data_IF_483918513335
#
_entry.id   IF_483918513335
#
_cell.length_a   1.000
_cell.length_b   1.000
_cell.length_c   1.000
_cell.angle_alpha   90.00
_cell.angle_beta   90.00
_cell.angle_gamma   90.00
#
_symmetry.space_group_name_H-M   'P 1'
#
loop_
_entity.id
_entity.type
_entity.pdbx_description
1 polymer ?
#
# COMPACT_ATOMS: atom_id res chain seq x y z
N UNK A 1 16.66 -21.16 56.40
CA UNK A 1 16.47 -21.87 55.01
C UNK A 1 16.13 -21.24 53.51
N UNK A 2 17.28 -21.26 53.14
CA UNK A 2 17.75 -20.66 51.70
C UNK A 2 16.96 -21.39 50.86
N UNK A 3 16.39 -20.94 50.06
CA UNK A 3 15.44 -21.64 49.42
C UNK A 3 16.55 -21.33 48.05
N UNK A 4 17.33 -22.25 47.23
CA UNK A 4 17.63 -22.46 46.34
C UNK A 4 17.30 -21.90 44.86
N UNK A 5 16.74 -21.24 44.11
CA UNK A 5 16.43 -20.48 42.74
C UNK A 5 17.48 -21.60 42.00
N UNK A 6 16.34 -22.40 41.11
CA UNK A 6 17.21 -23.53 40.20
C UNK A 6 17.77 -22.38 39.29
N UNK A 7 19.09 -22.27 38.89
CA UNK A 7 19.57 -21.48 37.61
C UNK A 7 18.90 -21.92 36.19
N UNK A 8 18.22 -23.05 36.34
CA UNK A 8 17.58 -23.04 34.97
C UNK A 8 15.84 -22.76 34.89
N UNK A 9 15.37 -22.12 36.57
CA UNK A 9 13.72 -21.68 36.38
C UNK A 9 13.88 -20.06 35.51
N UNK A 10 15.60 -19.54 35.31
CA UNK A 10 15.65 -18.17 34.90
C UNK A 10 15.73 -18.05 33.39
N UNK A 11 15.92 -19.24 33.12
CA UNK A 11 16.10 -19.40 31.38
C UNK A 11 14.94 -19.95 30.63
N UNK A 12 13.63 -20.30 31.21
CA UNK A 12 12.88 -20.57 31.04
C UNK A 12 11.01 -19.34 30.70
N UNK A 13 11.55 -18.29 31.59
CA UNK A 13 10.83 -16.95 31.90
C UNK A 13 10.68 -15.89 30.80
N UNK A 14 11.65 -15.81 30.18
CA UNK A 14 11.83 -14.46 29.03
C UNK A 14 11.83 -15.27 27.50
N UNK A 15 10.69 -16.11 27.23
CA UNK A 15 10.25 -16.13 25.80
C UNK A 15 9.01 -15.43 25.18
N UNK A 16 8.27 -15.32 26.48
CA UNK A 16 7.08 -14.16 25.78
C UNK A 16 7.85 -12.68 25.70
N UNK A 17 7.06 -12.55 24.84
CA UNK A 17 7.40 -10.92 24.97
C UNK A 17 8.56 -10.64 23.77
N UNK A 18 8.70 -10.78 22.70
CA UNK A 18 9.37 -9.83 21.93
C UNK A 18 8.17 -8.92 21.01
N UNK A 19 7.74 -8.11 21.16
CA UNK A 19 7.01 -6.90 20.72
C UNK A 19 7.66 -6.91 19.89
N UNK A 20 7.04 -7.27 18.47
CA UNK A 20 7.38 -7.17 17.41
C UNK A 20 7.73 -5.85 17.02
N UNK A 21 8.92 -5.01 16.95
CA UNK A 21 8.81 -3.42 17.22
C UNK A 21 8.38 -2.91 15.61
N UNK A 22 8.75 -3.62 14.95
CA UNK A 22 8.29 -3.24 13.24
C UNK A 22 6.94 -3.72 12.62
N UNK A 23 6.16 -3.30 13.23
CA UNK A 23 5.20 -3.73 12.34
C UNK A 23 5.15 -2.79 10.70
N UNK A 24 5.87 -3.55 9.75
CA UNK A 24 5.65 -2.63 8.38
C UNK A 24 4.59 -3.10 8.05
N UNK A 25 4.06 -2.39 7.25
CA UNK A 25 2.75 -2.18 6.60
C UNK A 25 2.70 -1.29 4.93
N UNK A 26 2.38 -2.53 3.99
CA UNK A 26 2.70 -1.38 2.80
C UNK A 26 1.06 -1.58 2.17
N UNK A 27 0.64 -0.40 0.79
CA UNK A 27 -0.53 -0.24 0.91
C UNK A 27 -0.41 -0.49 -1.13
N UNK A 28 -1.48 -1.43 -1.26
CA UNK A 28 -1.23 -2.12 -2.55
C UNK A 28 -2.36 -1.01 -3.19
N UNK A 29 -2.30 -0.92 -4.30
CA UNK A 29 -3.13 -0.56 -5.59
C UNK A 29 -3.55 -0.93 -6.80
N UNK A 30 -4.70 -1.49 -6.90
CA UNK A 30 -5.24 -1.54 -8.64
C UNK A 30 -5.80 -0.66 -9.16
N UNK A 31 -5.13 -0.52 -10.15
CA UNK A 31 -5.76 0.51 -11.16
C UNK A 31 -6.21 0.06 -12.25
N UNK A 32 -7.58 -0.28 -12.08
CA UNK A 32 -7.97 -0.96 -12.96
C UNK A 32 -9.23 0.30 -14.09
N UNK A 33 -9.44 0.55 -15.62
CA UNK A 33 -10.53 1.31 -16.02
C UNK A 33 -11.98 0.91 -15.69
N UNK A 34 -12.24 0.28 -14.60
CA UNK A 34 -13.43 0.05 -13.73
C UNK A 34 -13.47 0.32 -12.41
N UNK A 35 -12.75 -0.27 -12.09
CA UNK A 35 -12.31 -0.26 -10.53
C UNK A 35 -10.87 0.58 -9.49
N UNK A 36 -10.63 1.51 -8.92
CA UNK A 36 -9.80 1.24 -7.91
C UNK A 36 -9.74 0.60 -7.08
N UNK A 37 -8.94 -0.40 -6.41
CA UNK A 37 -8.24 -1.34 -5.08
C UNK A 37 -7.74 -0.69 -4.41
N UNK A 38 -7.96 -0.59 -3.46
CA UNK A 38 -6.51 -0.71 -1.94
C UNK A 38 -6.82 -1.57 -1.02
N UNK A 39 -5.37 -1.52 -0.86
CA UNK A 39 -5.45 -2.75 0.55
C UNK A 39 -4.35 -2.47 1.04
N UNK A 40 -4.46 -2.23 2.54
CA UNK A 40 -3.20 -2.51 3.67
C UNK A 40 -2.79 -4.05 3.94
N UNK A 41 -1.48 -3.98 3.91
CA UNK A 41 -1.08 -5.61 4.02
C UNK A 41 -0.22 -5.67 5.17
N UNK A 42 0.03 -6.51 5.80
CA UNK A 42 1.08 -6.73 6.77
C UNK A 42 2.57 -7.53 5.93
N UNK A 43 3.79 -7.81 6.87
CA UNK A 43 4.80 -8.41 5.99
C UNK A 43 4.71 -9.83 5.93
N UNK A 44 3.44 -10.22 6.41
CA UNK A 44 2.74 -11.76 6.39
C UNK A 44 2.28 -11.60 4.88
N UNK A 45 1.65 -11.11 4.14
CA UNK A 45 0.72 -10.61 3.03
C UNK A 45 -0.22 -10.77 3.34
N UNK A 46 -1.39 -10.93 4.79
CA UNK A 46 -2.25 -10.44 5.67
C UNK A 46 -3.37 -9.31 5.22
N UNK A 47 -3.94 -8.93 4.39
CA UNK A 47 -5.10 -7.88 4.21
C UNK A 47 -5.73 -7.56 5.69
N UNK A 48 -5.12 -6.24 6.19
CA UNK A 48 -6.17 -5.66 7.30
C UNK A 48 -7.05 -4.54 7.13
N UNK A 49 -6.85 -4.28 5.52
CA UNK A 49 -7.92 -2.94 5.18
C UNK A 49 -7.90 -3.64 3.87
N UNK A 50 -9.16 -2.85 3.29
CA UNK A 50 -9.68 -2.91 2.14
C UNK A 50 -10.86 -1.96 1.63
N UNK A 51 -10.49 -1.41 0.38
CA UNK A 51 -11.37 -0.59 -0.14
C UNK A 51 -11.34 -0.51 -1.31
N UNK A 52 -12.50 -0.89 -2.34
CA UNK A 52 -13.12 -1.12 -3.44
C UNK A 52 -14.27 -0.12 -4.01
N UNK A 53 -13.77 0.58 -4.76
CA UNK A 53 -14.43 2.06 -5.75
C UNK A 53 -14.59 2.36 -7.18
N UNK A 54 -15.50 2.65 -8.06
CA UNK A 54 -15.73 2.46 -9.26
C UNK A 54 -14.57 3.33 -10.02
N UNK A 55 -14.01 3.25 -10.97
CA UNK A 55 -12.75 4.30 -11.19
C UNK A 55 -13.06 5.75 -12.02
N UNK A 56 -14.39 5.83 -12.51
CA UNK A 56 -15.24 6.55 -13.40
C UNK A 56 -14.09 7.21 -14.51
N UNK A 57 -13.68 6.34 -14.90
CA UNK A 57 -12.69 6.89 -16.18
C UNK A 57 -12.72 7.90 -17.34
N UNK A 58 -14.26 7.99 -17.63
CA UNK A 58 -14.37 8.69 -18.14
C UNK A 58 -14.95 10.30 -17.80
N UNK A 59 -14.73 10.39 -16.64
CA UNK A 59 -14.21 11.66 -16.32
C UNK A 59 -12.97 12.20 -16.43
N UNK A 60 -11.94 11.78 -16.75
CA UNK A 60 -10.52 11.98 -17.58
C UNK A 60 -9.17 11.55 -15.99
N UNK A 61 -8.42 12.19 -16.88
CA UNK A 61 -7.09 11.96 -16.32
C UNK A 61 -7.10 11.74 -14.65
N UNK A 62 -7.34 13.46 -14.63
CA UNK A 62 -6.89 14.33 -13.46
C UNK A 62 -8.18 13.79 -12.00
N UNK A 63 -9.51 13.76 -12.96
CA UNK A 63 -10.16 13.18 -11.62
C UNK A 63 -10.13 11.57 -11.41
N UNK A 64 -9.07 10.45 -12.23
CA UNK A 64 -9.25 9.37 -11.78
C UNK A 64 -7.78 9.70 -10.60
N UNK A 65 -6.72 10.49 -11.03
CA UNK A 65 -5.75 10.53 -10.00
C UNK A 65 -6.36 11.17 -8.86
N UNK A 66 -7.32 12.16 -8.77
CA UNK A 66 -7.84 12.20 -7.46
C UNK A 66 -8.46 11.50 -6.57
N UNK A 67 -9.29 10.58 -7.28
CA UNK A 67 -9.82 9.37 -6.75
C UNK A 67 -8.47 8.44 -6.38
N UNK A 68 -7.80 7.80 -6.98
CA UNK A 68 -6.37 7.30 -6.61
C UNK A 68 -5.98 7.62 -5.07
N UNK A 69 -5.85 8.90 -5.25
CA UNK A 69 -5.46 9.60 -3.83
C UNK A 69 -6.58 9.49 -2.74
N UNK A 70 -8.02 9.61 -3.39
CA UNK A 70 -8.91 9.78 -2.20
C UNK A 70 -8.79 8.33 -1.66
N UNK A 71 -9.09 7.10 -2.39
CA UNK A 71 -9.22 5.77 -2.24
C UNK A 71 -7.99 5.96 -1.17
N UNK A 72 -6.86 6.05 -1.48
CA UNK A 72 -5.48 5.75 -0.41
C UNK A 72 -5.90 6.35 1.13
N UNK A 73 -6.15 7.96 0.89
CA UNK A 73 -6.41 8.42 2.16
C UNK A 73 -8.10 7.71 2.90
N UNK A 74 -8.72 7.46 2.19
CA UNK A 74 -9.69 6.75 3.14
C UNK A 74 -9.43 5.23 3.85
N UNK A 75 -8.73 4.67 3.03
CA UNK A 75 -8.29 3.29 3.26
C UNK A 75 -7.39 3.17 4.82
N UNK A 76 -6.61 4.56 4.41
CA UNK A 76 -5.45 4.86 5.79
C UNK A 76 -6.64 5.34 7.40
N UNK A 77 -7.49 6.54 6.60
CA UNK A 77 -7.86 6.78 7.71
C UNK A 77 -8.91 5.14 8.10
N UNK A 78 -9.88 4.28 7.58
CA UNK A 78 -10.25 3.31 8.08
C UNK A 78 -9.38 2.47 8.62
N UNK A 79 -7.89 2.65 8.23
CA UNK A 79 -7.13 1.70 8.90
C UNK A 79 -6.33 2.02 10.25
N UNK A 80 -6.62 3.27 10.46
CA UNK A 80 -5.51 4.24 11.89
C UNK A 80 -6.89 4.10 12.73
N UNK A 81 -8.59 4.22 12.40
CA UNK A 81 -9.23 3.60 13.71
C UNK A 81 -8.81 2.53 13.94
N UNK A 82 -8.05 1.59 13.90
CA UNK A 82 -7.52 0.26 14.25
C UNK A 82 -6.31 0.28 14.98
N UNK A 83 -5.31 0.76 14.48
CA UNK A 83 -4.07 0.60 14.74
C UNK A 83 -3.25 2.30 14.71
N UNK A 84 -2.10 2.41 14.96
CA UNK A 84 -1.76 3.56 14.80
C UNK A 84 -0.62 3.83 13.93
N UNK A 85 -0.61 4.79 12.89
CA UNK A 85 0.06 5.47 11.38
C UNK A 85 1.27 4.70 11.17
N UNK A 86 1.70 4.43 12.44
CA UNK A 86 3.18 4.33 12.22
C UNK A 86 3.75 3.40 11.49
N UNK A 87 3.82 3.10 10.75
CA UNK A 87 4.42 1.42 10.22
C UNK A 87 4.66 1.27 8.45
N UNK A 88 3.49 2.16 7.59
CA UNK A 88 3.38 2.04 6.52
C UNK A 88 4.95 2.14 5.51
N UNK A 89 5.46 1.62 4.70
CA UNK A 89 6.77 1.27 4.55
C UNK A 89 6.85 2.20 3.08
N UNK A 90 5.43 2.55 2.28
CA UNK A 90 5.16 2.50 0.95
C UNK A 90 4.38 1.84 0.25
N UNK A 91 3.82 2.17 -1.35
CA UNK A 91 2.86 2.36 -1.74
C UNK A 91 3.31 1.48 -3.36
N UNK A 92 2.60 0.40 -4.03
CA UNK A 92 2.69 -0.35 -4.74
C UNK A 92 1.21 -0.13 -5.81
N UNK A 93 1.35 0.13 -6.57
CA UNK A 93 0.40 0.45 -7.27
C UNK A 93 0.36 -0.26 -9.11
N UNK A 94 -0.63 -1.47 -8.99
CA UNK A 94 -0.66 -2.35 -10.56
C UNK A 94 -1.48 -1.35 -11.23
N UNK A 95 -0.70 -0.76 -12.53
CA UNK A 95 -1.72 0.10 -13.67
C UNK A 95 -1.31 -0.88 -14.69
N UNK A 96 -2.49 -0.42 -15.66
CA UNK A 96 -2.68 -0.71 -17.24
C UNK A 96 -1.58 -0.50 -18.26
N UNK A 97 -1.43 -0.74 -19.31
CA UNK A 97 -0.63 -0.50 -20.35
C UNK A 97 0.82 -0.23 -20.54
N UNK A 98 1.81 0.45 -21.42
CA UNK A 98 3.12 0.14 -21.40
C UNK A 98 3.10 1.38 -19.54
N UNK A 99 4.10 0.68 -19.31
CA UNK A 99 5.00 1.53 -18.45
C UNK A 99 6.57 1.38 -18.31
N UNK A 100 6.95 3.01 -18.51
CA UNK A 100 8.68 2.92 -18.46
C UNK A 100 9.18 3.22 -16.47
N UNK A 101 8.93 2.13 -15.84
CA UNK A 101 8.90 1.53 -14.36
C UNK A 101 10.24 2.52 -14.02
N UNK A 102 11.11 2.76 -14.77
CA UNK A 102 12.55 3.24 -14.30
C UNK A 102 11.90 5.34 -13.33
N UNK A 103 11.27 5.57 -14.75
CA UNK A 103 10.84 6.87 -14.78
C UNK A 103 9.35 7.24 -13.62
N UNK A 104 8.97 6.18 -13.74
CA UNK A 104 7.76 6.11 -12.94
C UNK A 104 6.63 6.64 -13.78
N UNK A 105 6.19 6.39 -14.95
CA UNK A 105 5.52 7.12 -15.84
C UNK A 105 4.75 5.82 -16.45
N UNK A 106 3.48 5.97 -16.65
CA UNK A 106 2.73 5.33 -17.72
C UNK A 106 2.31 6.08 -19.02
N UNK A 107 3.20 5.40 -19.95
CA UNK A 107 3.19 6.05 -21.43
C UNK A 107 2.06 5.95 -21.95
N UNK A 108 1.00 5.55 -21.84
CA UNK A 108 -0.08 5.01 -22.38
C UNK A 108 -1.17 3.99 -21.70
N UNK A 109 -2.46 3.93 -21.50
CA UNK A 109 -2.95 2.98 -20.62
C UNK A 109 -4.55 3.84 -21.79
N UNK A 110 -4.73 2.44 -22.69
CA UNK A 110 -6.01 2.59 -23.43
C UNK A 110 -7.10 2.39 -22.71
N UNK A 111 -7.34 2.16 -21.65
CA UNK A 111 -8.14 1.83 -21.13
C UNK A 111 -8.83 2.98 -20.33
N UNK A 112 -7.94 4.32 -20.07
CA UNK A 112 -8.26 5.11 -19.24
C UNK A 112 -7.89 6.52 -20.27
N UNK A 113 -9.18 6.89 -20.64
CA UNK A 113 -9.25 8.55 -21.38
C UNK A 113 -8.03 9.79 -20.83
N UNK A 114 -7.45 9.88 -21.47
CA UNK A 114 -6.24 11.47 -21.21
C UNK A 114 -5.24 10.48 -20.85
N UNK A 115 -5.27 8.87 -21.12
CA UNK A 115 -3.52 8.58 -20.16
C UNK A 115 -2.74 8.96 -21.12
N UNK A 116 -1.87 9.26 -21.53
CA UNK A 116 -0.65 9.55 -21.86
C UNK A 116 0.67 10.25 -20.92
N UNK A 117 1.64 9.46 -20.92
CA UNK A 117 2.61 9.92 -20.70
C UNK A 117 2.91 10.59 -19.00
N UNK A 118 2.15 9.52 -18.02
CA UNK A 118 1.45 10.03 -16.49
C UNK A 118 2.26 10.42 -15.71
N UNK A 119 2.97 10.90 -15.46
CA UNK A 119 4.14 10.91 -14.04
C UNK A 119 3.35 10.45 -12.76
N UNK A 120 2.92 9.26 -12.54
CA UNK A 120 2.34 9.20 -11.67
C UNK A 120 3.03 8.45 -10.73
N UNK A 121 3.75 7.99 -10.85
CA UNK A 121 4.92 7.93 -9.22
C UNK A 121 5.43 9.71 -8.86
N UNK A 122 5.67 10.07 -9.55
CA UNK A 122 5.76 11.92 -8.76
C UNK A 122 4.38 12.35 -8.26
N UNK A 123 3.39 12.16 -8.91
CA UNK A 123 2.41 12.68 -8.19
C UNK A 123 1.97 12.35 -6.54
N UNK A 124 2.18 10.99 -7.02
CA UNK A 124 1.61 10.51 -5.35
C UNK A 124 2.94 10.15 -4.57
N UNK A 125 3.89 10.65 -4.51
CA UNK A 125 5.36 10.76 -4.10
C UNK A 125 4.94 12.09 -3.34
N UNK A 126 4.91 12.75 -4.36
CA UNK A 126 3.93 14.65 -3.64
C UNK A 126 3.18 14.49 -2.99
N UNK A 127 2.06 13.90 -3.01
CA UNK A 127 1.19 14.04 -2.15
C UNK A 127 0.93 12.74 -0.62
N UNK A 128 2.02 11.67 -0.78
CA UNK A 128 2.06 10.98 0.41
C UNK A 128 3.50 10.89 0.97
N UNK A 129 4.57 11.84 0.52
CA UNK A 129 5.48 11.62 1.24
C UNK A 129 6.41 10.24 1.05
N UNK A 130 5.89 9.49 0.83
CA UNK A 130 6.53 8.02 0.76
C UNK A 130 6.67 7.30 -0.74
N UNK A 131 7.73 6.37 -0.26
CA UNK A 131 7.99 5.60 -1.51
C UNK A 131 7.11 4.79 -2.75
N UNK A 132 7.15 5.17 -3.66
CA UNK A 132 6.09 4.80 -4.77
C UNK A 132 6.52 3.97 -5.79
N UNK A 133 5.88 2.82 -6.12
CA UNK A 133 6.34 1.59 -6.79
C UNK A 133 5.34 1.58 -7.89
N UNK A 134 5.26 1.36 -9.14
CA UNK A 134 4.77 0.96 -10.09
C UNK A 134 5.12 -0.50 -10.98
N UNK A 135 4.01 -0.84 -10.68
CA UNK A 135 3.98 -2.65 -11.77
C UNK A 135 2.62 -2.32 -12.69
N UNK A 136 3.31 -3.70 -13.96
CA UNK A 136 2.50 -3.71 -14.99
C UNK A 136 1.16 -4.76 -14.34
N UNK A 137 0.13 -4.44 -14.17
CA UNK A 137 -1.38 -5.25 -14.08
C UNK A 137 -0.98 -6.63 -14.62
N UNK A 138 -0.32 -7.09 -15.65
CA UNK A 138 -0.69 -8.08 -16.38
C UNK A 138 0.89 -8.96 -15.74
N UNK A 139 1.62 -8.56 -14.89
CA UNK A 139 2.46 -9.33 -13.98
C UNK A 139 2.30 -9.17 -13.00
N UNK A 140 1.40 -8.92 -11.97
CA UNK A 140 0.54 -8.62 -11.01
C UNK A 140 0.02 -9.27 -10.74
N UNK A 141 -0.67 -10.77 -11.33
CA UNK A 141 -2.09 -11.48 -11.39
C UNK A 141 -1.43 -12.93 -11.33
#
# INVERSE_FOLDING_TARGET
MKKNINTTDIFNKNKEEFININKEYAIGVDLGGTNIVSAIINNQGEILSYLKVRTLAERGREATIKRIIETIHKNIVQFQSTIAPDGIIGIGIGAPGPLDIKRGIIDFAPNLPGWRDVPLRKILEDEFDMKIVLENDANAA
#
